data_IF_786399833093
#
_entry.id   IF_786399833093
#
_cell.length_a   1.000
_cell.length_b   1.000
_cell.length_c   1.000
_cell.angle_alpha   90.00
_cell.angle_beta   90.00
_cell.angle_gamma   90.00
#
_symmetry.space_group_name_H-M   'P 1'
#
loop_
_entity.id
_entity.type
_entity.pdbx_description
1 polymer ?
#
# COMPACT_ATOMS: atom_id res chain seq x y z
N UNK A 1 4.86 15.73 -11.68
CA UNK A 1 4.41 14.10 -10.92
C UNK A 1 5.90 13.77 -9.90
N UNK A 2 4.91 13.71 -8.40
CA UNK A 2 5.49 13.92 -7.36
C UNK A 2 6.44 12.23 -7.49
N UNK A 3 6.28 11.12 -7.54
CA UNK A 3 6.92 10.10 -8.08
C UNK A 3 8.86 10.11 -8.32
N UNK A 4 8.92 11.58 -9.18
CA UNK A 4 9.49 11.54 -10.46
C UNK A 4 10.73 12.56 -9.54
N UNK A 5 9.96 13.43 -8.66
CA UNK A 5 11.08 13.99 -8.44
C UNK A 5 11.27 14.32 -6.72
N UNK A 6 10.83 12.78 -5.59
CA UNK A 6 11.17 12.58 -4.78
C UNK A 6 11.68 11.40 -4.41
N UNK A 7 12.95 11.14 -4.03
CA UNK A 7 13.63 9.40 -3.14
C UNK A 7 12.46 8.73 -1.91
N UNK A 8 11.83 9.75 -1.87
CA UNK A 8 10.28 9.03 -0.70
C UNK A 8 9.58 7.97 -1.60
N UNK A 9 8.95 7.03 -1.03
CA UNK A 9 8.52 6.04 -1.62
C UNK A 9 6.85 6.94 -1.66
N UNK A 10 6.63 6.78 -2.76
CA UNK A 10 5.26 7.44 -3.18
C UNK A 10 4.03 6.37 -3.34
N UNK A 11 2.71 6.97 -2.83
CA UNK A 11 1.30 5.79 -3.36
C UNK A 11 0.55 6.47 -3.58
N UNK A 12 0.01 6.03 -4.68
CA UNK A 12 -1.25 6.99 -5.42
C UNK A 12 -2.28 6.08 -4.98
N UNK A 13 -3.57 6.41 -4.67
CA UNK A 13 -4.40 5.97 -4.27
C UNK A 13 -5.74 6.63 -5.06
N UNK A 14 -5.73 6.38 -6.24
CA UNK A 14 -6.85 6.88 -6.98
C UNK A 14 -8.68 7.06 -6.62
N UNK A 15 -9.17 8.00 -6.78
CA UNK A 15 -10.69 8.37 -6.12
C UNK A 15 -11.28 7.42 -7.31
N UNK A 16 -12.21 7.13 -7.11
CA UNK A 16 -13.37 7.34 -7.87
C UNK A 16 -13.19 5.48 -9.12
N UNK A 17 -12.44 4.73 -8.65
CA UNK A 17 -11.95 3.31 -8.92
C UNK A 17 -13.26 2.82 -9.56
N UNK A 18 -14.59 2.79 -8.91
CA UNK A 18 -15.65 1.89 -8.99
C UNK A 18 -16.68 2.55 -9.93
N UNK A 19 -16.37 3.56 -10.34
CA UNK A 19 -17.19 4.80 -11.43
C UNK A 19 -15.96 4.77 -12.64
N UNK A 20 -14.64 4.88 -12.68
CA UNK A 20 -14.12 5.17 -13.71
C UNK A 20 -12.85 4.26 -13.72
N UNK A 21 -13.18 2.88 -13.70
CA UNK A 21 -11.99 1.75 -13.51
C UNK A 21 -10.49 2.61 -14.54
N UNK A 22 -10.96 3.11 -15.86
CA UNK A 22 -10.19 3.30 -16.69
C UNK A 22 -8.96 4.16 -15.93
N UNK A 23 -9.68 5.23 -15.50
CA UNK A 23 -8.39 6.09 -14.69
C UNK A 23 -7.12 5.59 -13.91
N UNK A 24 -7.37 4.11 -13.39
CA UNK A 24 -6.27 3.61 -12.67
C UNK A 24 -5.38 3.11 -13.43
N UNK A 25 -5.18 3.33 -15.01
CA UNK A 25 -4.42 3.14 -16.11
C UNK A 25 -3.47 4.29 -15.88
N UNK A 26 -3.48 5.55 -16.09
CA UNK A 26 -3.16 6.86 -15.45
C UNK A 26 -2.33 7.02 -14.00
N UNK A 27 -2.22 5.79 -13.45
CA UNK A 27 -1.59 5.61 -11.87
C UNK A 27 -0.96 4.37 -12.24
N UNK A 28 -0.99 3.52 -12.85
CA UNK A 28 -0.08 2.17 -12.87
C UNK A 28 0.38 2.20 -13.82
N UNK A 29 0.23 2.57 -15.51
CA UNK A 29 0.92 2.75 -16.12
C UNK A 29 2.44 4.52 -16.64
N UNK A 30 2.94 4.21 -15.59
CA UNK A 30 4.20 5.65 -15.36
C UNK A 30 5.58 4.95 -16.31
N UNK A 31 5.89 5.95 -16.40
CA UNK A 31 7.53 6.03 -17.31
C UNK A 31 8.13 5.07 -16.73
N UNK A 32 9.28 5.00 -17.33
CA UNK A 32 10.28 4.28 -16.81
C UNK A 32 11.11 4.90 -16.02
N UNK A 33 11.77 3.97 -14.22
CA UNK A 33 12.46 4.38 -13.53
C UNK A 33 11.62 5.73 -13.00
N UNK A 34 10.23 5.43 -12.69
CA UNK A 34 9.56 6.00 -12.22
C UNK A 34 8.78 5.20 -11.20
N UNK A 35 9.27 5.25 -9.54
CA UNK A 35 8.41 3.94 -8.56
C UNK A 35 7.55 4.86 -8.48
N UNK A 36 6.20 4.37 -8.68
CA UNK A 36 4.92 4.70 -8.43
C UNK A 36 4.41 3.81 -7.74
N UNK A 37 3.36 3.64 -6.72
CA UNK A 37 2.51 2.32 -5.92
C UNK A 37 1.47 2.84 -6.25
N UNK A 38 0.75 1.86 -6.96
CA UNK A 38 -1.41 2.23 -7.19
C UNK A 38 -1.77 1.24 -5.81
N UNK A 39 -2.75 1.98 -5.40
CA UNK A 39 -3.29 0.85 -4.88
C UNK A 39 -4.58 1.71 -4.53
N UNK A 40 -5.54 1.05 -4.58
CA UNK A 40 -6.89 1.16 -4.98
C UNK A 40 -7.74 1.60 -3.68
N UNK A 41 -7.87 0.91 -2.59
CA UNK A 41 -8.16 0.92 -1.12
C UNK A 41 -7.38 1.91 -0.80
N UNK A 42 -8.04 2.56 0.07
CA UNK A 42 -7.08 3.78 1.46
C UNK A 42 -6.53 3.14 1.97
N UNK A 43 -7.71 1.84 3.27
CA UNK A 43 -6.93 1.43 4.59
C UNK A 43 -5.96 0.20 4.35
N UNK A 44 -5.71 -0.15 2.94
CA UNK A 44 -4.43 -1.04 2.03
C UNK A 44 -3.12 0.38 2.15
N UNK A 45 -3.85 1.24 1.46
CA UNK A 45 -2.39 1.95 1.36
C UNK A 45 -1.87 2.54 2.72
N UNK A 46 -2.55 2.60 3.76
CA UNK A 46 -2.15 2.91 5.28
C UNK A 46 -1.11 1.66 5.34
N UNK A 47 -1.72 0.25 5.01
CA UNK A 47 -1.25 -0.69 5.37
C UNK A 47 0.27 -0.71 4.96
N UNK A 48 0.37 -0.61 3.63
CA UNK A 48 1.46 -0.59 2.64
C UNK A 48 2.67 0.21 3.61
N UNK A 49 2.23 1.93 3.77
CA UNK A 49 3.14 2.43 3.98
C UNK A 49 3.55 2.42 5.43
N UNK A 50 3.04 1.39 6.50
CA UNK A 50 3.05 1.19 7.71
C UNK A 50 3.90 0.01 7.53
N UNK A 51 3.87 -1.07 6.64
CA UNK A 51 4.96 -2.17 6.13
C UNK A 51 6.31 -1.31 5.63
N UNK A 52 6.52 -0.42 4.91
CA UNK A 52 7.83 0.42 4.45
C UNK A 52 8.40 0.84 6.04
N UNK A 53 7.57 1.42 6.52
CA UNK A 53 8.24 2.49 7.74
C UNK A 53 8.67 1.08 8.57
N UNK A 54 8.20 -0.27 9.10
CA UNK A 54 8.56 -1.36 9.44
C UNK A 54 9.44 -1.58 9.48
N UNK A 55 10.29 -1.94 8.11
CA UNK A 55 11.54 -1.96 7.80
C UNK A 55 12.65 -1.04 8.90
N UNK A 56 12.41 -0.18 9.83
CA UNK A 56 13.15 1.08 10.38
C UNK A 56 12.82 1.16 11.64
N UNK A 57 11.39 0.45 11.83
CA UNK A 57 10.72 0.95 13.10
C UNK A 57 10.65 -0.16 14.08
N UNK A 58 10.80 -0.89 15.18
CA UNK A 58 10.44 -2.51 15.54
C UNK A 58 9.55 -2.01 16.54
N UNK A 59 8.52 -1.13 16.53
CA UNK A 59 7.01 -0.91 16.88
C UNK A 59 6.38 -1.20 16.01
N UNK A 60 6.51 -0.54 14.85
CA UNK A 60 5.70 -0.56 13.69
C UNK A 60 5.61 -2.21 13.18
N UNK A 61 6.97 -2.58 13.02
CA UNK A 61 6.89 -4.25 12.84
C UNK A 61 6.16 -5.29 13.96
N UNK A 62 6.51 -5.32 15.16
CA UNK A 62 5.27 -6.12 16.03
C UNK A 62 4.12 -5.55 16.09
N UNK A 63 3.88 -4.05 15.68
CA UNK A 63 2.17 -4.36 15.57
C UNK A 63 1.69 -5.03 14.35
N UNK A 64 2.24 -4.22 13.07
CA UNK A 64 1.99 -5.07 11.83
C UNK A 64 2.58 -6.67 11.90
N UNK A 65 3.46 -7.58 12.81
CA UNK A 65 3.35 -8.72 12.88
C UNK A 65 2.45 -9.38 13.58
N UNK A 66 2.03 -8.51 14.72
CA UNK A 66 1.24 -9.10 15.98
C UNK A 66 -0.39 -9.37 14.76
N UNK A 67 -0.84 -8.16 13.81
CA UNK A 67 -1.98 -7.81 13.32
C UNK A 67 -2.19 -9.41 12.38
N UNK A 68 -0.77 -9.74 11.89
CA UNK A 68 -0.89 -10.40 10.43
C UNK A 68 -0.85 -12.15 11.21
N UNK A 69 -0.57 -12.11 12.76
CA UNK A 69 -0.67 -13.73 13.48
C UNK A 69 -1.82 -13.62 13.66
N UNK A 70 -2.50 -12.61 14.12
CA UNK A 70 -4.27 -12.81 14.73
C UNK A 70 -4.96 -13.13 13.40
N UNK A 71 -4.57 -12.49 12.64
CA UNK A 71 -5.48 -12.96 11.37
C UNK A 71 -5.73 -14.40 11.04
N UNK A 72 -4.24 -15.11 11.02
CA UNK A 72 -3.72 -16.16 10.79
C UNK A 72 -4.92 -17.58 12.04
N UNK A 73 -4.52 -16.75 13.30
CA UNK A 73 -5.53 -17.73 14.01
C UNK A 73 -6.73 -17.55 13.59
N UNK A 74 -7.28 -16.34 13.47
CA UNK A 74 -8.68 -16.28 13.04
C UNK A 74 -8.37 -16.93 12.04
N UNK A 75 -8.75 -17.33 10.94
CA UNK A 75 -8.91 -17.89 9.54
C UNK A 75 -8.59 -19.57 10.08
N UNK A 76 -7.50 -19.83 10.88
CA UNK A 76 -7.61 -21.27 11.36
C UNK A 76 -8.86 -21.83 11.99
N UNK A 77 -9.42 -21.40 12.99
CA UNK A 77 -10.31 -21.22 13.94
C UNK A 77 -11.90 -21.55 13.13
N UNK A 78 -11.20 -21.31 11.56
CA UNK A 78 -12.76 -21.53 10.65
C UNK A 78 -13.23 -22.58 9.92
N UNK A 79 -12.10 -23.57 10.12
CA UNK A 79 -11.92 -24.77 9.87
C UNK A 79 -11.99 -26.05 10.60
#
# INVERSE_FOLDING_TARGET
>A
MLAAHTTWPVISVPPGVKEFPEDVWSSVHMPSEIPNATILEGSNAVLFAFNVLSSKNPVAYMMRRFAIEERMANSASAY
#
